data_IF_603388878100
#
_entry.id   IF_603388878100
#
_cell.length_a   1.000
_cell.length_b   1.000
_cell.length_c   1.000
_cell.angle_alpha   90.00
_cell.angle_beta   90.00
_cell.angle_gamma   90.00
#
_symmetry.space_group_name_H-M   'P 1'
#
loop_
_entity.id
_entity.type
_entity.pdbx_description
1 polymer ?
#
# COMPACT_ATOMS: atom_id res chain seq x y z
N UNK A 1 32.66 -13.29 -44.01
CA UNK A 1 32.06 -14.09 -43.00
C UNK A 1 31.60 -13.45 -41.39
N UNK A 2 30.54 -13.19 -41.97
CA UNK A 2 29.64 -12.61 -40.59
C UNK A 2 29.40 -13.52 -39.47
N UNK A 3 29.58 -13.50 -38.44
CA UNK A 3 29.07 -13.90 -37.38
C UNK A 3 27.99 -13.92 -36.53
N UNK A 4 27.44 -14.82 -36.79
CA UNK A 4 25.69 -14.20 -36.67
C UNK A 4 25.82 -14.32 -34.88
N UNK A 5 25.85 -13.26 -34.49
CA UNK A 5 25.84 -13.97 -32.50
C UNK A 5 24.20 -14.13 -32.28
N UNK A 6 23.81 -15.24 -31.94
CA UNK A 6 22.66 -15.56 -31.26
C UNK A 6 22.61 -14.85 -30.11
N UNK A 7 20.91 -13.95 -30.13
CA UNK A 7 20.68 -13.10 -29.28
C UNK A 7 19.78 -14.32 -28.78
N UNK A 8 20.15 -14.38 -27.62
CA UNK A 8 19.51 -15.84 -26.47
C UNK A 8 17.37 -14.70 -26.60
N UNK A 9 16.54 -15.53 -26.65
CA UNK A 9 15.22 -15.67 -26.47
C UNK A 9 14.67 -14.78 -25.86
N UNK A 10 14.05 -14.09 -26.65
CA UNK A 10 12.63 -13.28 -26.40
C UNK A 10 11.52 -14.01 -25.21
N UNK A 11 11.64 -13.69 -23.83
CA UNK A 11 11.15 -14.64 -22.89
C UNK A 11 9.78 -13.41 -23.13
N UNK A 12 8.66 -14.05 -24.25
CA UNK A 12 7.38 -13.42 -23.63
C UNK A 12 7.28 -11.77 -23.36
N UNK A 13 6.68 -11.38 -24.28
CA UNK A 13 5.81 -10.27 -24.33
C UNK A 13 4.61 -9.82 -23.51
N UNK A 14 4.57 -10.55 -22.20
CA UNK A 14 3.46 -10.12 -21.12
C UNK A 14 3.38 -8.12 -20.59
N UNK A 15 3.09 -7.57 -21.34
CA UNK A 15 3.07 -6.31 -21.15
C UNK A 15 2.57 -5.83 -19.47
N UNK A 16 3.34 -6.01 -18.21
CA UNK A 16 2.84 -5.44 -17.57
C UNK A 16 2.97 -4.08 -17.09
N UNK A 17 1.83 -3.27 -16.31
CA UNK A 17 1.40 -2.08 -16.01
C UNK A 17 3.08 -1.82 -14.68
N UNK A 18 4.27 -1.53 -14.90
CA UNK A 18 4.83 -1.28 -13.56
C UNK A 18 4.22 0.23 -12.64
N UNK A 19 3.63 0.05 -12.16
CA UNK A 19 3.08 1.15 -10.70
C UNK A 19 3.48 1.41 -9.26
N UNK A 20 3.24 2.33 -9.11
CA UNK A 20 3.53 2.55 -7.65
C UNK A 20 2.14 2.16 -6.57
N UNK A 21 1.10 2.28 -7.68
CA UNK A 21 -0.51 1.85 -6.57
C UNK A 21 -1.27 1.93 -7.72
N UNK A 22 -2.30 0.99 -7.86
CA UNK A 22 -3.85 1.07 -8.81
C UNK A 22 -4.97 0.31 -7.70
N UNK A 23 -6.11 1.44 -7.60
CA UNK A 23 -6.97 0.70 -7.06
C UNK A 23 -8.27 1.22 -8.33
N UNK A 24 -9.08 0.30 -8.13
CA UNK A 24 -10.78 -0.78 -8.28
C UNK A 24 -11.52 -0.28 -7.82
N UNK A 25 -12.57 1.08 -7.93
CA UNK A 25 -13.61 1.24 -7.45
C UNK A 25 -14.99 0.57 -8.38
N UNK A 26 -16.14 0.43 -7.49
CA UNK A 26 -17.52 0.20 -8.12
C UNK A 26 -18.39 1.34 -7.00
N UNK A 27 -19.00 1.95 -8.25
CA UNK A 27 -20.08 2.97 -7.70
C UNK A 27 -21.29 2.38 -7.49
N UNK A 28 -22.24 2.33 -6.60
CA UNK A 28 -23.57 1.87 -7.17
C UNK A 28 -24.28 2.98 -6.50
N UNK A 29 -25.70 3.24 -7.21
CA UNK A 29 -26.57 3.81 -6.64
C UNK A 29 -27.84 3.00 -6.00
N UNK A 30 -27.84 3.46 -4.54
CA UNK A 30 -28.97 2.63 -3.49
C UNK A 30 -30.01 3.84 -2.83
N UNK A 31 -30.72 3.62 -3.12
CA UNK A 31 -31.96 5.02 -2.64
C UNK A 31 -31.60 6.09 -3.15
N UNK A 32 -31.18 6.47 -4.15
CA UNK A 32 -31.16 7.77 -4.80
C UNK A 32 -29.64 8.20 -4.29
N UNK A 33 -28.67 7.42 -3.73
CA UNK A 33 -27.90 8.14 -3.05
C UNK A 33 -26.45 7.02 -3.97
N UNK A 34 -24.98 7.84 -4.19
CA UNK A 34 -24.37 6.96 -4.82
C UNK A 34 -23.15 6.83 -3.66
N UNK A 35 -22.87 5.76 -3.68
CA UNK A 35 -22.11 5.00 -2.51
C UNK A 35 -21.05 3.87 -3.11
N UNK A 36 -19.62 3.80 -2.79
CA UNK A 36 -19.00 2.87 -3.19
C UNK A 36 -18.09 1.60 -2.92
N UNK A 37 -18.02 0.85 -3.71
CA UNK A 37 -16.97 -0.56 -3.04
C UNK A 37 -15.75 0.03 -3.52
N UNK A 38 -15.16 -0.84 -2.80
CA UNK A 38 -13.40 -0.82 -2.96
C UNK A 38 -13.71 -2.00 -3.79
N UNK A 39 -12.98 -2.86 -4.96
CA UNK A 39 -13.00 -3.69 -5.59
C UNK A 39 -11.63 -4.65 -5.27
N UNK A 40 -10.60 -3.91 -5.54
CA UNK A 40 -9.42 -4.28 -5.41
C UNK A 40 -8.36 -2.78 -5.17
N UNK A 41 -7.58 -2.94 -4.53
CA UNK A 41 -6.24 -1.98 -4.32
C UNK A 41 -5.50 -2.69 -3.94
N UNK A 42 -3.99 -2.00 -4.47
CA UNK A 42 -2.75 -2.73 -4.69
C UNK A 42 -1.88 -1.18 -4.41
N UNK A 43 -0.90 -1.14 -3.34
CA UNK A 43 -0.26 0.25 -3.72
C UNK A 43 -1.08 1.21 -3.28
N UNK A 44 -1.95 1.52 -3.03
CA UNK A 44 -2.95 2.65 -2.82
C UNK A 44 -3.26 2.50 -1.26
N UNK A 45 -2.97 3.53 -0.37
CA UNK A 45 -4.15 3.70 0.92
C UNK A 45 -4.82 4.12 0.76
N UNK A 46 -6.38 3.54 1.24
CA UNK A 46 -7.67 3.93 1.39
C UNK A 46 -7.75 5.24 1.78
N UNK A 47 -7.30 5.91 2.45
CA UNK A 47 -7.39 7.69 2.78
C UNK A 47 -6.92 8.27 1.23
N UNK A 48 -5.81 8.08 0.68
CA UNK A 48 -6.11 8.26 -0.34
C UNK A 48 -7.01 8.45 -0.84
N UNK A 49 -7.48 7.17 -1.64
CA UNK A 49 -8.38 7.07 -2.39
C UNK A 49 -9.97 7.79 -2.28
N UNK A 50 -9.85 7.54 -0.75
CA UNK A 50 -11.48 8.12 0.37
C UNK A 50 -11.16 9.96 -0.33
N UNK A 51 -10.21 10.35 -0.44
CA UNK A 51 -9.58 12.01 -0.66
C UNK A 51 -10.01 12.24 -2.01
N UNK A 52 -9.63 11.46 -3.35
CA UNK A 52 -10.03 11.48 -4.38
C UNK A 52 -11.28 11.37 -4.42
N UNK A 53 -12.32 10.14 -4.00
CA UNK A 53 -13.23 10.29 -4.14
C UNK A 53 -14.07 11.66 -3.79
N UNK A 54 -13.88 11.81 -2.57
CA UNK A 54 -14.49 13.31 -2.16
C UNK A 54 -14.58 14.31 -3.43
N UNK A 55 -13.24 14.68 -3.60
CA UNK A 55 -12.84 15.67 -4.51
C UNK A 55 -13.29 15.77 -5.94
N UNK A 56 -13.55 14.35 -6.52
CA UNK A 56 -13.64 14.24 -7.53
C UNK A 56 -15.47 13.59 -7.93
N UNK A 57 -16.10 13.40 -6.90
CA UNK A 57 -17.37 12.54 -6.50
C UNK A 57 -18.69 12.89 -8.24
N UNK A 58 -18.27 14.22 -7.99
CA UNK A 58 -19.88 15.13 -8.91
C UNK A 58 -19.70 14.77 -10.24
N UNK A 59 -18.12 14.92 -10.68
CA UNK A 59 -17.27 14.64 -11.83
C UNK A 59 -17.90 13.55 -12.55
N UNK A 60 -17.36 12.39 -11.73
CA UNK A 60 -17.49 10.74 -11.92
C UNK A 60 -19.00 10.63 -11.96
N UNK A 61 -20.15 11.10 -11.19
CA UNK A 61 -21.55 10.86 -11.09
C UNK A 61 -21.90 12.04 -12.74
N UNK A 62 -21.55 12.49 -12.80
CA UNK A 62 -22.09 13.63 -13.95
C UNK A 62 -22.15 13.30 -15.26
N UNK A 63 -20.78 12.26 -15.70
CA UNK A 63 -20.09 12.06 -16.81
C UNK A 63 -20.48 10.53 -16.77
N UNK A 64 -20.93 10.45 -18.17
CA UNK A 64 -21.15 8.63 -18.97
C UNK A 64 -19.11 8.77 -18.67
N UNK A 65 -18.42 8.94 -18.81
CA UNK A 65 -16.69 8.51 -19.09
C UNK A 65 -16.12 9.93 -18.48
N UNK A 66 -14.68 9.72 -18.37
CA UNK A 66 -13.80 10.73 -17.93
C UNK A 66 -12.37 10.11 -17.41
N UNK A 67 -11.48 11.17 -17.89
CA UNK A 67 -10.22 10.46 -16.96
C UNK A 67 -9.30 12.18 -16.33
N UNK A 68 -8.94 11.99 -15.64
CA UNK A 68 -8.22 13.49 -14.71
C UNK A 68 -6.99 13.07 -14.49
N UNK A 69 -5.96 13.46 -14.25
CA UNK A 69 -4.40 13.53 -14.08
C UNK A 69 -4.20 14.51 -13.21
N UNK A 70 -3.62 13.87 -11.67
CA UNK A 70 -3.50 14.94 -10.61
C UNK A 70 -2.31 14.92 -10.24
N UNK A 71 -1.27 16.12 -10.67
CA UNK A 71 -0.11 15.95 -10.06
C UNK A 71 0.20 16.27 -8.60
N UNK A 72 0.62 15.29 -7.79
CA UNK A 72 1.13 15.37 -6.35
C UNK A 72 2.49 15.12 -6.28
N UNK A 73 3.31 16.15 -5.46
CA UNK A 73 4.45 16.28 -5.09
C UNK A 73 5.61 15.44 -5.77
N UNK A 74 5.37 14.11 -5.55
CA UNK A 74 6.35 13.18 -5.90
C UNK A 74 5.77 12.23 -6.87
N UNK A 75 4.23 12.11 -7.15
CA UNK A 75 3.76 11.26 -7.38
C UNK A 75 2.47 11.86 -9.09
N UNK A 76 1.76 11.10 -9.37
CA UNK A 76 0.89 11.30 -10.26
C UNK A 76 0.00 10.38 -10.30
N UNK A 77 -1.60 10.95 -10.04
CA UNK A 77 -2.49 10.25 -9.79
C UNK A 77 -3.38 9.74 -11.03
N UNK A 78 -3.64 9.66 -11.76
CA UNK A 78 -4.48 8.81 -13.29
C UNK A 78 -5.81 8.37 -13.00
N UNK A 79 -7.14 9.24 -12.72
CA UNK A 79 -8.13 8.64 -12.79
C UNK A 79 -9.07 8.52 -13.73
N UNK A 80 -9.23 7.30 -14.08
CA UNK A 80 -10.30 6.52 -15.18
C UNK A 80 -11.68 6.13 -14.98
N UNK A 81 -12.69 6.36 -15.72
CA UNK A 81 -14.05 5.77 -15.11
C UNK A 81 -14.89 5.55 -16.19
N UNK A 82 -15.68 4.58 -15.74
CA UNK A 82 -16.85 4.67 -16.93
C UNK A 82 -18.00 4.03 -16.49
N UNK A 83 -19.44 5.08 -16.73
CA UNK A 83 -20.57 4.03 -16.43
C UNK A 83 -21.15 3.09 -17.10
N UNK A 84 -21.44 2.43 -16.51
CA UNK A 84 -22.05 0.78 -16.75
C UNK A 84 -23.25 0.93 -17.24
N UNK A 85 -24.04 1.45 -16.35
CA UNK A 85 -25.49 1.36 -16.52
C UNK A 85 -25.70 2.87 -15.76
N UNK A 86 -27.05 2.87 -15.92
CA UNK A 86 -27.54 4.17 -15.08
C UNK A 86 -27.27 4.50 -13.22
N UNK A 87 -26.96 3.05 -12.38
CA UNK A 87 -26.84 3.19 -11.63
C UNK A 87 -25.34 2.84 -11.22
N UNK A 88 -24.38 2.22 -12.52
CA UNK A 88 -23.13 1.58 -11.91
C UNK A 88 -22.25 2.43 -12.33
N UNK A 89 -21.32 2.78 -11.84
CA UNK A 89 -19.95 3.44 -12.53
C UNK A 89 -18.21 2.20 -11.68
N UNK A 90 -17.70 2.82 -12.94
CA UNK A 90 -16.39 1.64 -12.26
C UNK A 90 -15.32 2.48 -12.36
N UNK A 91 -14.32 2.78 -11.25
CA UNK A 91 -13.51 4.29 -11.26
C UNK A 91 -12.17 3.25 -11.33
N UNK A 92 -11.23 3.17 -12.01
CA UNK A 92 -9.51 2.70 -12.00
C UNK A 92 -8.80 3.89 -11.71
N UNK A 93 -8.22 3.71 -10.45
CA UNK A 93 -7.15 5.33 -10.08
C UNK A 93 -5.53 4.38 -10.44
N UNK A 94 -4.81 5.04 -11.18
CA UNK A 94 -3.39 4.62 -11.14
C UNK A 94 -2.87 5.91 -10.19
N UNK A 95 -1.51 5.45 -9.74
CA UNK A 95 -0.62 6.15 -9.28
C UNK A 95 1.21 5.53 -9.50
N UNK A 96 1.63 6.53 -9.68
CA UNK A 96 3.13 6.60 -10.54
C UNK A 96 3.95 7.59 -10.30
N UNK A 97 5.24 7.62 -10.55
CA UNK A 97 5.98 8.37 -10.13
C UNK A 97 5.73 9.63 -11.31
N UNK A 98 6.16 10.91 -10.55
CA UNK A 98 6.04 11.76 -11.75
C UNK A 98 7.08 12.14 -12.88
N UNK A 99 8.24 11.15 -12.92
CA UNK A 99 9.02 11.58 -14.00
C UNK A 99 9.04 10.43 -14.75
N UNK A 100 7.99 9.28 -14.27
CA UNK A 100 7.69 8.03 -15.16
C UNK A 100 6.98 8.10 -16.35
N UNK A 101 7.04 7.90 -17.34
CA UNK A 101 6.55 8.34 -19.21
C UNK A 101 5.63 7.34 -19.07
N UNK A 102 4.65 6.97 -18.11
CA UNK A 102 3.37 6.00 -18.38
C UNK A 102 2.54 6.80 -19.10
N UNK A 103 2.27 5.74 -20.55
CA UNK A 103 1.32 6.79 -21.83
C UNK A 103 0.21 6.17 -21.57
N UNK A 104 -0.60 7.21 -21.28
CA UNK A 104 -2.16 7.29 -21.27
C UNK A 104 -2.76 5.67 -22.31
N UNK A 105 -1.79 5.63 -23.27
CA UNK A 105 -2.99 4.41 -24.25
C UNK A 105 -2.58 3.37 -23.65
N UNK A 106 -1.49 2.73 -22.91
CA UNK A 106 -1.43 2.16 -22.13
C UNK A 106 -2.51 1.46 -20.77
N UNK A 107 -2.70 2.41 -19.81
CA UNK A 107 -3.81 2.85 -19.14
C UNK A 107 -5.02 2.77 -19.59
N UNK A 108 -5.16 2.83 -21.05
CA UNK A 108 -6.97 2.90 -21.35
C UNK A 108 -6.98 1.49 -22.21
N UNK A 109 -5.87 1.56 -22.31
CA UNK A 109 -5.89 -0.27 -23.07
C UNK A 109 -6.97 -1.12 -21.79
N UNK A 110 -5.87 -1.09 -20.74
CA UNK A 110 -6.09 -2.09 -19.71
C UNK A 110 -7.55 -1.27 -19.16
N UNK A 111 -8.03 -0.21 -18.96
CA UNK A 111 -8.99 0.39 -18.16
C UNK A 111 -10.21 -0.67 -19.36
N UNK A 112 -9.95 -0.42 -20.11
CA UNK A 112 -11.05 -0.74 -21.69
C UNK A 112 -11.32 -2.30 -21.16
N UNK A 113 -10.34 -3.58 -20.83
CA UNK A 113 -10.12 -4.36 -20.64
C UNK A 113 -11.13 -4.63 -19.60
N UNK A 114 -10.73 -4.48 -18.31
CA UNK A 114 -11.40 -4.50 -17.00
C UNK A 114 -12.80 -4.04 -17.57
N UNK A 115 -13.16 -2.47 -17.96
CA UNK A 115 -14.72 -2.30 -18.13
C UNK A 115 -15.51 -3.67 -18.69
N UNK A 116 -14.66 -4.07 -20.07
CA UNK A 116 -15.42 -5.53 -20.72
C UNK A 116 -15.55 -6.86 -20.41
N UNK A 117 -15.00 -6.69 -18.93
CA UNK A 117 -14.90 -7.82 -18.07
C UNK A 117 -16.04 -7.60 -17.26
N UNK A 118 -16.33 -6.34 -16.49
CA UNK A 118 -17.92 -5.89 -16.05
C UNK A 118 -18.98 -6.27 -17.10
N UNK A 119 -19.11 -5.63 -18.23
CA UNK A 119 -19.82 -5.58 -19.00
C UNK A 119 -20.44 -7.27 -19.25
N UNK A 120 -19.11 -7.89 -19.73
CA UNK A 120 -19.74 -9.52 -19.58
C UNK A 120 -19.89 -10.26 -18.62
N UNK A 121 -20.26 -9.08 -17.09
CA UNK A 121 -20.66 -10.33 -15.90
C UNK A 121 -19.58 -11.50 -15.56
N UNK A 122 -18.39 -10.98 -15.76
CA UNK A 122 -17.27 -12.09 -15.17
C UNK A 122 -17.36 -12.20 -13.65
N UNK A 123 -17.11 -12.74 -13.05
CA UNK A 123 -16.75 -12.78 -11.51
C UNK A 123 -15.79 -12.04 -10.85
N UNK A 124 -16.00 -11.16 -9.71
CA UNK A 124 -15.26 -10.40 -9.34
C UNK A 124 -13.96 -10.67 -9.00
N UNK A 125 -14.08 -11.63 -8.49
CA UNK A 125 -12.57 -12.70 -8.36
C UNK A 125 -12.03 -13.10 -9.51
N UNK A 126 -12.23 -12.99 -10.95
CA UNK A 126 -11.22 -13.26 -12.33
C UNK A 126 -10.99 -11.62 -13.00
N UNK A 127 -11.63 -10.69 -11.88
CA UNK A 127 -11.93 -9.58 -12.36
C UNK A 127 -10.37 -8.85 -11.67
N UNK A 128 -10.63 -9.10 -10.05
CA UNK A 128 -9.26 -9.33 -9.55
C UNK A 128 -7.61 -10.30 -9.92
N UNK A 129 -7.74 -11.13 -10.58
CA UNK A 129 -6.84 -12.05 -11.04
C UNK A 129 -5.93 -11.33 -12.22
N UNK A 130 -7.15 -10.46 -13.16
CA UNK A 130 -7.26 -10.04 -14.43
C UNK A 130 -6.20 -8.51 -13.85
N UNK A 131 -6.49 -8.06 -12.29
CA UNK A 131 -5.45 -6.48 -12.31
C UNK A 131 -4.09 -7.64 -11.81
N UNK A 132 -4.09 -8.58 -10.60
CA UNK A 132 -3.07 -9.08 -10.15
C UNK A 132 -1.70 -9.39 -11.22
N UNK A 133 -2.60 -10.16 -12.26
CA UNK A 133 -1.68 -10.63 -13.28
C UNK A 133 -1.07 -9.25 -15.01
N UNK A 134 -1.70 -8.36 -14.49
CA UNK A 134 -1.33 -6.92 -15.21
C UNK A 134 -0.71 -5.80 -14.32
N UNK A 135 -0.69 -5.80 -13.04
CA UNK A 135 -0.18 -4.96 -12.52
C UNK A 135 0.85 -5.43 -11.41
N UNK A 136 1.35 -4.67 -12.11
CA UNK A 136 3.33 -5.23 -11.30
C UNK A 136 3.40 -3.88 -9.87
N UNK A 137 3.41 -3.96 -8.90
CA UNK A 137 4.10 -2.95 -7.63
C UNK A 137 5.72 -2.89 -7.53
N UNK A 138 6.62 -2.08 -7.98
CA UNK A 138 7.98 -2.40 -7.23
C UNK A 138 7.94 -2.62 -5.91
N UNK A 139 8.95 -3.09 -5.69
CA UNK A 139 9.07 -3.97 -4.10
C UNK A 139 10.41 -3.34 -3.57
N UNK A 140 10.64 -3.11 -2.08
CA UNK A 140 11.71 -2.54 -1.64
C UNK A 140 12.18 -3.61 -1.05
N UNK A 141 13.58 -3.72 -1.14
CA UNK A 141 14.63 -4.62 -0.54
C UNK A 141 15.87 -3.96 0.46
N UNK A 142 15.35 -2.36 1.18
CA UNK A 142 16.13 -1.99 1.97
C UNK A 142 15.38 -2.20 3.68
N UNK A 143 13.84 -2.90 3.81
CA UNK A 143 13.85 -2.91 5.03
C UNK A 143 14.51 -4.23 5.65
N UNK A 144 15.12 -4.15 7.00
CA UNK A 144 16.04 -4.78 7.56
C UNK A 144 15.04 -5.91 8.25
N UNK A 145 14.55 -4.76 9.32
CA UNK A 145 12.89 -5.42 9.94
C UNK A 145 11.77 -4.71 10.08
N UNK A 146 10.62 -5.13 10.57
CA UNK A 146 9.31 -4.73 10.78
C UNK A 146 8.98 -5.20 12.55
N UNK A 147 8.97 -4.25 13.18
CA UNK A 147 8.35 -4.92 14.65
C UNK A 147 7.07 -3.94 14.86
N UNK A 148 6.25 -4.04 15.14
CA UNK A 148 4.54 -3.96 15.45
C UNK A 148 4.18 -4.00 16.74
N UNK A 149 4.18 -3.11 17.89
CA UNK A 149 4.04 -3.25 19.10
C UNK A 149 2.84 -2.08 19.07
N UNK A 150 2.18 -3.38 20.25
CA UNK A 150 0.76 -2.58 20.77
C UNK A 150 0.99 -1.34 21.71
N UNK A 151 0.30 -1.17 22.40
CA UNK A 151 0.09 0.49 23.39
C UNK A 151 1.06 0.32 24.77
N UNK A 152 0.74 -0.87 24.99
CA UNK A 152 1.77 -1.37 26.42
C UNK A 152 2.82 -1.97 26.05
N UNK A 153 3.77 -1.78 25.23
CA UNK A 153 4.88 -2.40 24.99
C UNK A 153 4.45 -4.06 24.44
N UNK A 154 3.49 -4.53 24.22
CA UNK A 154 2.93 -5.83 24.03
C UNK A 154 3.53 -5.89 22.37
N UNK A 155 4.84 -7.41 21.69
CA UNK A 155 4.58 -7.11 20.69
C UNK A 155 3.42 -8.20 19.73
N UNK A 156 3.13 -7.18 19.11
CA UNK A 156 2.01 -7.84 18.05
C UNK A 156 2.42 -8.70 16.71
N UNK A 157 3.30 -8.30 16.05
CA UNK A 157 3.83 -8.66 14.67
C UNK A 157 5.06 -8.04 14.66
N UNK A 158 6.26 -9.26 14.45
CA UNK A 158 7.45 -9.20 13.64
C UNK A 158 7.92 -9.44 12.36
N UNK A 159 8.81 -8.99 11.27
CA UNK A 159 9.36 -9.86 10.09
C UNK A 159 10.82 -8.76 10.14
N UNK A 160 11.65 -9.89 10.05
CA UNK A 160 13.01 -9.65 10.11
C UNK A 160 13.63 -10.36 8.90
N UNK A 161 14.46 -10.02 8.34
CA UNK A 161 15.17 -10.37 7.30
C UNK A 161 15.80 -11.49 7.53
N UNK A 162 15.81 -12.91 7.28
CA UNK A 162 16.24 -13.86 7.61
C UNK A 162 17.50 -14.58 7.02
N UNK A 163 18.22 -13.60 6.74
CA UNK A 163 19.86 -13.57 6.96
C UNK A 163 20.42 -12.66 8.44
N UNK A 164 19.36 -12.04 9.01
CA UNK A 164 19.79 -11.31 9.99
C UNK A 164 19.73 -11.75 11.29
N UNK A 165 20.01 -12.86 11.48
CA UNK A 165 19.56 -14.38 12.94
C UNK A 165 20.16 -13.06 14.27
N UNK A 166 20.65 -12.30 14.49
CA UNK A 166 21.54 -11.53 15.51
C UNK A 166 20.39 -10.58 15.75
N UNK A 167 19.45 -10.19 14.80
CA UNK A 167 18.29 -9.41 15.09
C UNK A 167 16.94 -10.06 15.72
N UNK A 168 16.89 -11.15 14.66
CA UNK A 168 15.80 -12.15 15.37
C UNK A 168 15.94 -12.73 16.37
N UNK A 169 17.59 -13.73 16.92
CA UNK A 169 17.59 -13.55 18.30
C UNK A 169 17.38 -12.73 19.37
N UNK A 170 17.03 -11.26 18.86
CA UNK A 170 16.99 -10.36 20.01
C UNK A 170 15.77 -9.65 20.03
N UNK A 171 14.37 -10.31 19.13
CA UNK A 171 13.44 -9.47 18.58
C UNK A 171 12.56 -9.10 20.05
N UNK A 172 12.54 -9.99 21.18
CA UNK A 172 11.73 -9.35 22.41
C UNK A 172 12.53 -8.48 23.21
N UNK A 173 13.95 -8.13 22.95
CA UNK A 173 14.85 -7.36 23.71
C UNK A 173 14.29 -5.54 23.09
N UNK A 174 14.29 -6.03 22.14
CA UNK A 174 14.40 -5.21 20.79
C UNK A 174 13.13 -4.30 21.10
N UNK A 175 12.25 -4.80 20.98
CA UNK A 175 10.93 -4.65 21.16
C UNK A 175 10.48 -3.89 22.76
N UNK A 176 11.18 -4.18 23.63
CA UNK A 176 10.70 -3.98 25.15
C UNK A 176 11.78 -2.30 24.75
N UNK A 177 12.78 -2.57 24.59
CA UNK A 177 13.46 -1.15 24.24
C UNK A 177 13.06 -0.01 23.72
N UNK A 178 12.40 -0.36 22.70
CA UNK A 178 11.79 0.60 21.54
C UNK A 178 10.39 1.09 22.74
N UNK A 179 9.97 0.12 23.07
CA UNK A 179 8.51 0.96 23.84
C UNK A 179 9.03 1.68 25.11
N UNK A 180 9.93 1.42 25.44
CA UNK A 180 10.46 1.84 27.04
C UNK A 180 10.82 3.56 26.32
N UNK A 181 11.54 3.31 25.58
CA UNK A 181 12.24 4.70 24.79
C UNK A 181 11.10 5.75 24.52
N UNK A 182 9.94 4.92 23.81
CA UNK A 182 8.50 5.31 23.20
C UNK A 182 8.21 6.43 24.41
N UNK A 183 7.53 5.31 25.74
CA UNK A 183 6.74 5.90 26.92
C UNK A 183 8.00 6.94 27.29
N UNK A 184 8.66 7.03 27.50
CA UNK A 184 10.04 7.83 27.95
C UNK A 184 9.69 9.28 27.18
N UNK A 185 9.55 9.06 25.60
CA UNK A 185 9.50 10.13 24.87
C UNK A 185 8.41 10.65 25.05
N UNK A 186 7.33 10.43 25.22
CA UNK A 186 5.84 11.08 25.80
C UNK A 186 5.76 11.43 27.32
N UNK A 187 6.51 11.01 28.51
CA UNK A 187 6.47 11.77 29.08
C UNK A 187 7.16 12.51 29.37
N UNK A 188 8.39 12.97 28.82
CA UNK A 188 8.82 14.11 28.64
C UNK A 188 8.73 15.23 27.71
N UNK A 189 8.80 14.49 26.20
CA UNK A 189 8.52 15.54 25.24
C UNK A 189 7.09 16.04 24.90
N UNK A 190 6.35 14.64 25.00
CA UNK A 190 5.11 14.65 24.57
C UNK A 190 4.13 15.75 25.24
N UNK A 191 4.30 15.91 26.52
CA UNK A 191 3.58 16.41 27.87
C UNK A 191 3.62 17.84 27.12
N UNK A 192 4.65 17.90 26.85
CA UNK A 192 5.20 19.60 26.84
C UNK A 192 5.09 20.14 25.38
N UNK A 193 5.48 19.53 24.11
CA UNK A 193 5.48 19.65 22.85
C UNK A 193 4.53 19.13 21.89
N UNK A 194 4.00 18.31 22.34
CA UNK A 194 3.23 17.22 21.32
C UNK A 194 4.00 16.35 20.53
N UNK A 195 5.44 16.67 20.70
CA UNK A 195 6.18 15.39 20.28
C UNK A 195 6.31 14.10 20.15
N UNK A 196 6.22 13.12 19.19
CA UNK A 196 6.69 11.97 19.73
C UNK A 196 8.18 11.25 19.10
N UNK A 197 8.68 10.45 19.33
CA UNK A 197 10.06 10.07 19.18
C UNK A 197 9.94 8.92 17.85
N UNK A 198 10.32 9.89 16.56
CA UNK A 198 10.12 9.23 15.41
C UNK A 198 11.60 8.48 14.57
N UNK A 199 12.83 8.90 15.10
CA UNK A 199 13.68 7.82 14.79
C UNK A 199 14.78 7.83 16.22
N UNK A 200 15.48 6.48 16.19
CA UNK A 200 16.64 6.16 16.89
C UNK A 200 18.28 6.03 16.09
N UNK A 201 19.15 6.46 16.04
CA UNK A 201 19.88 6.44 14.74
C UNK A 201 20.77 5.20 15.91
N UNK A 202 21.79 4.13 15.06
CA UNK A 202 21.99 3.39 15.59
C UNK A 202 23.59 3.32 14.34
N UNK A 203 23.95 4.85 14.32
CA UNK A 203 24.98 4.70 13.14
C UNK A 203 24.66 4.16 11.77
N UNK A 204 25.01 2.83 11.18
CA UNK A 204 24.90 2.57 9.76
C UNK A 204 22.81 2.39 9.44
N UNK A 205 22.85 2.14 10.90
CA UNK A 205 21.32 1.33 11.20
C UNK A 205 20.43 2.16 11.86
N UNK A 206 19.30 2.45 11.07
CA UNK A 206 18.13 3.44 11.85
C UNK A 206 16.76 2.43 12.13
N UNK A 207 16.12 3.32 13.65
CA UNK A 207 14.83 2.53 13.40
C UNK A 207 13.70 3.72 13.19
N UNK A 208 13.09 3.65 11.94
CA UNK A 208 11.87 4.62 11.90
C UNK A 208 10.72 4.14 12.77
N UNK A 209 10.06 5.27 13.99
CA UNK A 209 8.78 5.15 13.86
C UNK A 209 7.98 5.69 13.77
N UNK A 210 6.80 5.13 13.32
CA UNK A 210 5.30 5.83 13.11
C UNK A 210 4.30 5.37 14.59
N UNK A 211 3.33 5.74 14.48
CA UNK A 211 2.42 5.34 15.82
C UNK A 211 0.84 5.30 14.86
N UNK A 212 -0.01 4.68 15.31
CA UNK A 212 -1.23 5.68 14.59
C UNK A 212 -1.87 4.51 15.41
N UNK A 213 -2.73 4.92 16.00
CA UNK A 213 -4.05 4.59 17.19
C UNK A 213 -3.48 3.61 18.15
N UNK A 214 -2.41 4.00 18.80
CA UNK A 214 -1.53 3.82 19.69
C UNK A 214 -0.63 2.83 19.56
N UNK A 215 -0.74 2.02 18.30
CA UNK A 215 0.05 1.26 17.96
C UNK A 215 1.65 1.80 17.39
N UNK A 216 2.27 1.03 17.78
CA UNK A 216 4.53 1.45 17.25
C UNK A 216 4.22 0.63 16.42
N UNK A 217 4.75 1.46 14.94
CA UNK A 217 5.58 0.83 14.44
C UNK A 217 7.03 0.63 14.03
N UNK A 218 7.92 0.32 14.29
CA UNK A 218 9.23 0.25 14.43
C UNK A 218 9.92 -0.44 12.79
N UNK A 219 10.66 0.23 12.23
CA UNK A 219 11.36 -0.26 10.73
C UNK A 219 12.75 0.05 10.99
N UNK A 220 13.47 -1.08 10.79
CA UNK A 220 14.60 -1.03 11.16
C UNK A 220 15.43 -1.29 9.25
N UNK A 221 16.25 -0.03 8.96
CA UNK A 221 16.54 0.09 7.59
C UNK A 221 18.28 0.43 8.09
N UNK A 222 19.34 0.46 6.61
CA UNK A 222 20.06 1.14 6.98
C UNK A 222 20.42 2.65 5.52
N UNK A 223 19.46 2.07 4.95
CA UNK A 223 19.54 3.34 3.78
C UNK A 223 17.71 3.80 3.85
N UNK A 224 17.08 4.89 4.15
CA UNK A 224 15.74 5.29 3.36
C UNK A 224 15.80 5.55 1.94
N UNK A 225 14.74 5.55 1.41
CA UNK A 225 14.46 6.01 0.02
C UNK A 225 13.09 6.19 0.02
N UNK A 226 12.39 7.06 -1.23
CA UNK A 226 11.08 7.26 -1.05
C UNK A 226 10.44 6.07 -1.40
N UNK A 227 10.26 5.03 -1.75
CA UNK A 227 9.49 4.06 -2.02
C UNK A 227 9.49 3.22 -0.64
N UNK A 228 10.67 3.51 0.16
CA UNK A 228 10.60 2.57 1.33
C UNK A 228 9.44 3.44 2.20
N UNK A 229 10.05 4.78 2.34
CA UNK A 229 9.44 5.44 3.32
C UNK A 229 8.02 5.59 3.09
N UNK A 230 7.57 5.53 1.63
CA UNK A 230 6.29 5.55 1.19
C UNK A 230 5.58 4.00 1.84
N UNK A 231 6.13 3.14 1.78
CA UNK A 231 5.72 1.56 1.88
C UNK A 231 5.52 1.64 3.90
N UNK A 232 6.41 2.48 4.47
CA UNK A 232 6.22 2.10 5.93
C UNK A 232 5.06 3.03 6.36
N UNK A 233 4.44 4.28 5.57
CA UNK A 233 3.12 4.80 5.89
C UNK A 233 2.05 3.93 5.50
N UNK A 234 1.89 3.19 4.28
CA UNK A 234 0.77 2.20 3.66
C UNK A 234 0.77 0.94 4.25
N UNK A 235 1.99 0.08 5.01
CA UNK A 235 1.95 -0.64 5.65
C UNK A 235 1.36 -0.72 6.73
N UNK A 236 1.81 0.45 7.32
CA UNK A 236 1.10 1.17 8.73
C UNK A 236 -0.44 1.28 8.81
N UNK A 237 -0.93 1.89 7.91
CA UNK A 237 -1.90 2.01 7.22
C UNK A 237 -2.86 0.74 7.20
N UNK A 238 -2.55 -0.09 6.52
CA UNK A 238 -3.11 -0.99 6.19
C UNK A 238 -3.15 -2.24 7.33
N UNK A 239 -2.08 -2.33 7.98
CA UNK A 239 -2.15 -3.08 9.25
C UNK A 239 -3.13 -2.37 10.28
N UNK A 240 -3.50 -1.34 10.44
CA UNK A 240 -4.47 -0.42 11.33
C UNK A 240 -6.30 -0.86 10.70
N UNK A 241 -6.13 -0.97 9.48
CA UNK A 241 -7.33 -0.87 8.90
C UNK A 241 -7.52 -2.53 9.01
N UNK A 242 -6.79 -3.28 8.89
CA UNK A 242 -7.37 -5.07 8.51
C UNK A 242 -7.40 -5.08 10.54
N UNK A 243 -6.80 -5.10 11.16
CA UNK A 243 -7.09 -5.52 12.63
C UNK A 243 -8.13 -4.34 13.47
N UNK A 244 -8.32 -3.17 12.97
CA UNK A 244 -8.92 -2.33 13.60
C UNK A 244 -10.21 -3.23 14.87
N UNK A 245 -10.77 -3.95 14.25
CA UNK A 245 -11.59 -4.93 15.42
C UNK A 245 -10.98 -5.29 16.54
N UNK A 246 -10.01 -6.21 16.28
CA UNK A 246 -8.86 -7.41 16.70
C UNK A 246 -8.05 -6.32 17.59
N UNK A 247 -7.92 -5.16 17.43
CA UNK A 247 -6.99 -4.47 18.48
C UNK A 247 -7.67 -3.86 19.33
N UNK A 248 -8.74 -3.18 18.81
CA UNK A 248 -9.93 -2.32 19.99
C UNK A 248 -10.21 -3.82 21.32
N UNK A 249 -10.14 -5.00 21.16
CA UNK A 249 -10.72 -6.24 21.74
C UNK A 249 -9.49 -7.22 22.21
N UNK A 250 -7.86 -6.42 22.09
CA UNK A 250 -6.81 -7.17 22.09
C UNK A 250 -6.70 -8.15 23.12
N UNK A 251 -6.95 -9.19 23.09
CA UNK A 251 -6.74 -10.27 24.37
C UNK A 251 -5.53 -10.88 24.48
N UNK A 252 -4.35 -9.99 23.98
CA UNK A 252 -3.17 -11.16 23.75
C UNK A 252 -2.71 -12.14 22.79
N UNK A 253 -3.82 -12.87 22.06
CA UNK A 253 -3.46 -13.61 20.68
C UNK A 253 -2.72 -13.13 19.76
N UNK A 254 -1.60 -13.16 19.54
CA UNK A 254 -1.00 -13.01 18.88
C UNK A 254 -0.96 -13.46 17.38
N UNK A 255 -1.66 -14.58 17.10
CA UNK A 255 -1.96 -15.47 15.82
C UNK A 255 -2.40 -14.89 15.44
N UNK A 256 -3.48 -13.97 15.63
CA UNK A 256 -5.04 -13.37 14.89
C UNK A 256 -3.73 -12.36 13.83
N UNK A 257 -2.49 -11.63 13.89
CA UNK A 257 -2.14 -11.09 12.84
C UNK A 257 -1.06 -12.26 11.36
N UNK A 258 -1.27 -13.54 11.67
CA UNK A 258 -0.23 -13.74 11.30
C UNK A 258 -0.51 -13.76 9.79
N UNK A 259 -1.71 -13.25 9.27
CA UNK A 259 -2.03 -13.34 7.86
C UNK A 259 -1.78 -12.08 7.88
N UNK A 260 -0.60 -11.40 7.99
CA UNK A 260 -0.26 -9.65 7.73
C UNK A 260 0.98 -9.91 6.97
N UNK A 261 1.44 -11.02 6.92
CA UNK A 261 3.44 -11.53 6.29
C UNK A 261 2.94 -11.37 5.11
N UNK A 262 1.68 -11.79 4.79
CA UNK A 262 0.97 -11.97 3.29
C UNK A 262 0.72 -10.58 2.46
N UNK A 263 0.46 -9.56 3.34
CA UNK A 263 0.14 -8.10 3.16
C UNK A 263 1.88 -7.16 2.89
N UNK A 264 2.41 -7.99 3.68
CA UNK A 264 3.82 -7.40 3.72
C UNK A 264 4.90 -7.65 2.46
N UNK A 265 4.50 -8.65 2.19
CA UNK A 265 5.25 -9.49 0.88
C UNK A 265 4.94 -9.21 -0.46
N UNK A 266 4.01 -8.08 -0.42
CA UNK A 266 3.30 -7.07 -1.84
C UNK A 266 4.34 -5.85 -1.51
N UNK A 267 4.91 -5.92 -1.03
CA UNK A 267 6.26 -4.37 -0.64
C UNK A 267 7.27 -4.50 -0.50
N UNK A 268 7.41 -5.68 0.22
CA UNK A 268 9.00 -5.89 0.76
C UNK A 268 9.66 -7.18 0.37
N UNK A 269 11.10 -7.18 0.33
CA UNK A 269 11.60 -8.57 0.02
C UNK A 269 12.05 -8.72 1.17
N UNK A 270 12.10 -9.99 2.02
CA UNK A 270 12.43 -9.80 3.63
C UNK A 270 12.48 -11.96 3.58
#
# INVERSE_FOLDING_TARGET
>A
MIIMENHPNMKNDCNYLELLGFGLLRFKRINSEWTYENVFQKGIGLPLLQNLIEAYKKEIIANNKGHSVIPLENMTVFLQYFKLSQDNIILLVYMDKTDHEITYSDLYLFTKRIRKSFESNIQIEQIIDQCEDYIEIPMSNDLIALFIIGPHGQPLYSKIDKDRTTVANSEVHIGGFISALFSFSQEIIGQESGGNLKEINFGNQRFYLITNNNVIFAFLVEQLDDLLERYMYLITNEFVDQYKEVLKNFNGDIRKFKDFEKTLDKYFIL
#
